data_IF_172858401493
#
_entry.id   IF_172858401493
#
_cell.length_a   1.000
_cell.length_b   1.000
_cell.length_c   1.000
_cell.angle_alpha   90.00
_cell.angle_beta   90.00
_cell.angle_gamma   90.00
#
_symmetry.space_group_name_H-M   'P 1'
#
loop_
_entity.id
_entity.type
_entity.pdbx_description
1 polymer ?
#
# COMPACT_ATOMS: atom_id res chain seq x y z
N UNK A 1 -34.70 69.23 -21.41
CA UNK A 1 -33.66 68.13 -22.18
C UNK A 1 -33.28 67.27 -21.15
N UNK A 2 -33.98 65.99 -20.63
CA UNK A 2 -33.30 65.13 -19.44
C UNK A 2 -32.55 63.79 -20.38
N UNK A 3 -31.83 64.06 -20.45
CA UNK A 3 -30.79 62.42 -20.75
C UNK A 3 -31.22 61.57 -20.23
N UNK A 4 -31.56 60.34 -20.77
CA UNK A 4 -31.92 59.20 -20.01
C UNK A 4 -30.51 58.12 -20.19
N UNK A 5 -29.92 58.58 -19.11
CA UNK A 5 -28.93 57.36 -19.02
C UNK A 5 -29.17 55.68 -19.24
N UNK A 6 -29.41 55.31 -19.65
CA UNK A 6 -29.31 53.30 -20.44
C UNK A 6 -28.02 52.81 -19.77
N UNK A 7 -27.98 52.70 -18.48
CA UNK A 7 -27.08 51.63 -17.85
C UNK A 7 -27.16 50.18 -18.79
N UNK A 8 -25.96 50.19 -19.51
CA UNK A 8 -25.84 48.87 -19.95
C UNK A 8 -25.00 47.98 -18.65
N UNK A 9 -26.10 47.10 -18.48
CA UNK A 9 -25.66 45.71 -17.70
C UNK A 9 -24.63 45.00 -18.22
N UNK A 10 -23.56 44.71 -17.83
CA UNK A 10 -22.33 43.92 -18.33
C UNK A 10 -22.37 43.13 -17.45
N UNK A 11 -22.42 42.25 -18.68
CA UNK A 11 -22.60 40.16 -18.07
C UNK A 11 -20.96 39.97 -17.81
N UNK A 12 -21.27 39.63 -16.57
CA UNK A 12 -19.97 39.16 -15.46
C UNK A 12 -18.60 38.63 -16.66
N UNK A 13 -17.59 39.18 -17.31
CA UNK A 13 -17.04 38.22 -17.74
C UNK A 13 -16.32 36.84 -17.20
N UNK A 14 -16.77 36.27 -17.86
CA UNK A 14 -16.46 34.65 -17.81
C UNK A 14 -14.75 34.44 -17.32
N UNK A 15 -14.25 33.88 -16.54
CA UNK A 15 -12.93 33.80 -16.36
C UNK A 15 -12.53 32.80 -17.16
N UNK A 16 -11.19 32.97 -17.89
CA UNK A 16 -10.23 32.04 -18.68
C UNK A 16 -10.39 30.79 -18.36
N UNK A 17 -10.28 30.15 -16.86
CA UNK A 17 -10.54 28.90 -16.48
C UNK A 17 -11.79 28.50 -17.41
N UNK A 18 -13.04 29.02 -16.88
CA UNK A 18 -14.54 28.65 -17.33
C UNK A 18 -14.35 28.36 -18.71
N UNK A 19 -13.88 29.35 -19.52
CA UNK A 19 -13.48 29.44 -21.18
C UNK A 19 -12.77 28.52 -21.61
N UNK A 20 -11.56 27.87 -20.71
CA UNK A 20 -10.88 26.65 -21.38
C UNK A 20 -11.62 25.39 -20.77
N UNK A 21 -12.21 25.16 -19.35
CA UNK A 21 -12.81 23.89 -19.17
C UNK A 21 -14.03 23.68 -19.96
N UNK A 22 -15.05 25.20 -20.54
CA UNK A 22 -15.99 24.66 -21.40
C UNK A 22 -15.82 24.14 -22.64
N UNK A 23 -13.85 24.68 -23.09
CA UNK A 23 -13.69 24.21 -24.73
C UNK A 23 -12.99 22.81 -24.43
N UNK A 24 -12.42 22.15 -23.71
CA UNK A 24 -12.04 21.02 -23.64
C UNK A 24 -12.05 20.10 -22.70
N UNK A 25 -13.34 20.24 -21.80
CA UNK A 25 -13.91 19.96 -20.85
C UNK A 25 -14.46 18.58 -21.47
N UNK A 26 -15.27 18.01 -22.54
CA UNK A 26 -15.50 16.86 -23.33
C UNK A 26 -14.17 15.75 -23.47
N UNK A 27 -13.20 16.39 -23.66
CA UNK A 27 -12.02 15.28 -23.85
C UNK A 27 -11.50 15.21 -22.40
N UNK A 28 -11.07 15.95 -21.14
CA UNK A 28 -10.94 15.93 -20.10
C UNK A 28 -11.84 14.85 -19.33
N UNK A 29 -13.11 14.92 -19.42
CA UNK A 29 -14.26 14.37 -18.74
C UNK A 29 -13.83 12.77 -19.54
N UNK A 30 -13.99 12.29 -20.91
CA UNK A 30 -13.66 11.21 -21.43
C UNK A 30 -12.36 10.82 -20.32
N UNK A 31 -11.16 11.45 -20.68
CA UNK A 31 -9.94 10.71 -19.90
C UNK A 31 -10.49 10.66 -18.58
N UNK A 32 -10.63 11.51 -17.59
CA UNK A 32 -11.04 11.39 -16.28
C UNK A 32 -11.77 10.27 -16.08
N UNK A 33 -12.95 9.98 -17.45
CA UNK A 33 -14.05 8.79 -17.36
C UNK A 33 -13.04 7.46 -17.51
N UNK A 34 -12.19 7.29 -18.30
CA UNK A 34 -10.79 6.28 -18.33
C UNK A 34 -10.46 6.10 -17.16
N UNK A 35 -9.80 6.60 -16.88
CA UNK A 35 -9.19 6.34 -15.16
C UNK A 35 -10.10 5.91 -14.38
N UNK A 36 -11.03 6.10 -13.96
CA UNK A 36 -12.46 6.19 -12.92
C UNK A 36 -12.61 4.31 -13.47
N UNK A 37 -12.70 3.80 -14.92
CA UNK A 37 -13.15 2.71 -15.43
C UNK A 37 -12.09 1.76 -15.25
N UNK A 38 -10.71 2.31 -15.73
CA UNK A 38 -9.77 1.27 -15.80
C UNK A 38 -8.60 1.21 -14.53
N UNK A 39 -8.44 2.46 -14.05
CA UNK A 39 -6.89 2.69 -13.08
C UNK A 39 -7.61 2.61 -11.65
N UNK A 40 -9.05 3.16 -11.36
CA UNK A 40 -9.36 3.19 -10.35
C UNK A 40 -9.62 1.61 -9.57
N UNK A 41 -10.27 0.80 -10.17
CA UNK A 41 -10.16 -0.45 -9.94
C UNK A 41 -9.35 -1.17 -9.47
N UNK A 42 -8.21 -0.81 -10.63
CA UNK A 42 -6.96 -1.61 -10.16
C UNK A 42 -5.87 -0.81 -8.94
N UNK A 43 -6.23 0.24 -8.95
CA UNK A 43 -5.21 0.70 -7.58
C UNK A 43 -6.12 0.93 -6.29
N UNK A 44 -7.13 0.44 -6.35
CA UNK A 44 -8.81 0.25 -5.30
C UNK A 44 -8.47 -1.74 -4.64
N UNK A 45 -7.50 -2.55 -5.76
CA UNK A 45 -8.04 -3.77 -4.97
C UNK A 45 -6.82 -3.77 -3.81
N UNK A 46 -7.34 -4.95 -3.38
CA UNK A 46 -6.88 -4.82 -2.06
C UNK A 46 -5.38 -5.43 -1.86
N UNK A 47 -4.46 -4.71 -1.40
CA UNK A 47 -3.24 -5.43 -1.48
C UNK A 47 -3.06 -6.65 -0.06
N UNK A 48 -1.43 -6.59 0.65
CA UNK A 48 -1.52 -7.09 1.70
C UNK A 48 -1.10 -6.05 2.68
N UNK A 49 -0.68 -4.62 2.50
CA UNK A 49 -1.33 -4.07 3.32
C UNK A 49 -2.36 -3.28 4.14
N UNK A 50 -2.96 -3.41 2.96
CA UNK A 50 -4.66 -2.78 3.02
C UNK A 50 -5.29 -4.20 4.39
N UNK A 51 -4.80 -5.32 4.31
CA UNK A 51 -4.72 -6.73 5.00
C UNK A 51 -4.31 -6.72 6.40
N UNK A 52 -3.36 -5.86 6.68
CA UNK A 52 -2.86 -5.63 7.80
C UNK A 52 -3.86 -5.27 9.30
N UNK A 53 -3.54 -5.67 10.54
CA UNK A 53 -4.75 -5.24 11.26
C UNK A 53 -4.53 -3.58 11.84
N UNK A 54 -5.95 -3.29 12.03
CA UNK A 54 -5.64 -1.85 12.67
C UNK A 54 -5.55 -1.63 14.00
N UNK A 55 -5.56 -2.77 15.00
CA UNK A 55 -6.02 -3.13 15.82
C UNK A 55 -4.39 -3.00 17.03
N UNK A 56 -3.19 -2.99 16.17
CA UNK A 56 -1.43 -2.60 16.09
C UNK A 56 -1.66 -1.00 17.08
N UNK A 57 -0.79 -1.14 18.13
CA UNK A 57 -0.71 0.51 18.72
C UNK A 57 0.41 1.11 17.79
N UNK A 58 0.66 2.28 17.92
CA UNK A 58 1.82 3.49 17.24
C UNK A 58 3.04 2.44 16.94
N UNK A 59 3.42 2.03 18.45
CA UNK A 59 4.61 1.02 18.54
C UNK A 59 4.87 -0.12 17.62
N UNK A 60 3.78 -0.95 17.94
CA UNK A 60 4.06 -1.99 16.96
C UNK A 60 3.53 -1.62 15.71
N UNK A 61 2.78 -0.32 14.86
CA UNK A 61 3.15 -0.25 13.83
C UNK A 61 4.34 0.12 12.93
N UNK A 62 4.99 1.08 13.79
CA UNK A 62 6.10 1.38 13.89
C UNK A 62 7.41 0.37 13.44
N UNK A 63 7.46 -0.84 14.40
CA UNK A 63 8.25 -1.92 14.52
C UNK A 63 7.26 -2.97 12.88
N UNK A 64 6.60 -3.07 12.82
CA UNK A 64 5.62 -3.64 11.39
C UNK A 64 6.05 -2.95 9.95
N UNK A 65 6.23 -1.33 10.18
CA UNK A 65 6.44 -0.77 8.96
C UNK A 65 7.84 -0.89 8.76
N UNK A 66 8.78 -1.03 9.58
CA UNK A 66 10.81 -1.33 9.44
C UNK A 66 10.78 -2.17 9.14
N UNK A 67 10.06 -3.52 9.70
CA UNK A 67 9.66 -4.89 9.28
C UNK A 67 10.20 -5.26 7.50
N UNK A 68 8.74 -4.69 7.43
CA UNK A 68 8.75 -4.50 5.83
C UNK A 68 8.67 -3.77 5.11
N UNK A 69 9.82 -3.24 5.25
CA UNK A 69 10.38 -1.78 4.82
C UNK A 69 12.02 -2.31 4.84
N UNK A 70 12.35 -3.75 5.07
CA UNK A 70 13.63 -4.26 5.23
C UNK A 70 14.23 -5.03 3.84
N UNK A 71 14.93 -4.34 3.10
CA UNK A 71 15.54 -4.64 1.70
C UNK A 71 17.04 -4.89 1.70
N UNK A 72 17.21 -5.93 3.26
CA UNK A 72 18.40 -6.72 2.95
C UNK A 72 19.91 -5.77 3.10
N UNK A 73 21.15 -6.33 3.66
CA UNK A 73 21.92 -5.44 3.52
C UNK A 73 23.03 -3.85 3.18
N UNK A 74 22.19 -4.38 2.19
CA UNK A 74 22.86 -3.50 0.83
C UNK A 74 22.11 -2.51 0.59
N UNK A 75 20.53 -2.50 0.99
CA UNK A 75 19.73 -1.52 0.23
C UNK A 75 19.52 -1.53 -0.90
N UNK A 76 19.96 -2.51 -1.44
CA UNK A 76 19.66 -2.34 -3.40
C UNK A 76 18.81 -3.58 -3.50
N UNK A 77 17.83 -4.48 -2.99
CA UNK A 77 17.00 -5.59 -3.54
C UNK A 77 15.84 -5.07 -3.21
N UNK A 78 14.59 -5.81 -3.21
CA UNK A 78 13.39 -6.22 -3.09
C UNK A 78 13.39 -6.09 -1.42
N UNK A 79 12.43 -5.41 -1.44
CA UNK A 79 11.71 -5.28 0.28
C UNK A 79 11.33 -6.71 1.27
N UNK A 80 11.13 -7.02 2.17
CA UNK A 80 10.44 -8.02 2.95
C UNK A 80 9.26 -7.91 2.65
N UNK A 81 8.12 -6.69 2.38
CA UNK A 81 6.71 -6.82 2.21
C UNK A 81 6.45 -7.07 0.69
N UNK A 82 8.05 -7.34 -0.62
CA UNK A 82 7.90 -7.47 -2.35
C UNK A 82 8.14 -8.80 -1.92
N UNK A 83 8.94 -9.75 -1.07
CA UNK A 83 9.53 -10.47 -1.02
C UNK A 83 7.83 -11.74 -0.86
N UNK A 84 7.15 -11.06 0.54
CA UNK A 84 6.16 -11.85 0.89
C UNK A 84 4.56 -11.42 -0.15
N UNK A 85 4.51 -10.34 -0.65
CA UNK A 85 3.89 -9.98 -1.42
C UNK A 85 3.34 -10.84 -2.97
N UNK A 86 5.04 -11.07 -3.44
CA UNK A 86 5.47 -11.90 -4.62
C UNK A 86 5.18 -13.52 -3.98
N UNK A 87 5.53 -14.00 -3.09
CA UNK A 87 5.04 -15.06 -2.36
C UNK A 87 3.56 -15.78 -2.82
N UNK A 88 3.00 -14.42 -2.30
CA UNK A 88 1.64 -14.72 -1.96
C UNK A 88 1.03 -14.83 -3.28
N UNK A 89 1.27 -13.63 -4.17
CA UNK A 89 0.67 -13.78 -5.79
C UNK A 89 1.30 -14.21 -6.31
N UNK A 90 2.44 -15.58 -6.35
CA UNK A 90 3.02 -17.11 -7.19
C UNK A 90 1.90 -17.78 -6.42
N UNK A 91 1.53 -18.02 -5.34
CA UNK A 91 0.52 -19.36 -4.79
C UNK A 91 -0.72 -19.10 -5.05
N UNK A 92 -1.11 -17.86 -5.49
CA UNK A 92 -2.67 -17.27 -5.88
C UNK A 92 -2.44 -16.51 -6.97
N UNK A 93 -2.75 -16.85 -8.41
CA UNK A 93 -2.08 -16.36 -9.27
C UNK A 93 -3.28 -16.02 -10.04
N UNK A 94 -3.27 -14.84 -10.86
CA UNK A 94 -4.97 -14.44 -11.27
C UNK A 94 -6.16 -14.29 -10.21
N UNK A 95 -5.74 -14.48 -8.99
CA UNK A 95 -6.99 -14.21 -7.58
C UNK A 95 -6.47 -13.31 -7.27
N UNK A 96 -8.27 -12.34 -6.62
CA UNK A 96 -8.36 -11.52 -5.59
C UNK A 96 -8.50 -12.10 -4.19
N UNK A 97 -7.05 -12.54 -4.05
CA UNK A 97 -7.01 -13.35 -2.48
C UNK A 97 -7.12 -12.52 -1.42
N UNK A 98 -6.77 -10.87 -1.61
CA UNK A 98 -6.97 -9.73 -0.39
C UNK A 98 -8.78 -9.61 -0.53
N UNK A 99 -9.18 -9.97 -1.30
CA UNK A 99 -10.65 -9.34 -1.27
C UNK A 99 -11.53 -10.62 -0.86
N UNK A 100 -11.04 -11.50 -0.37
CA UNK A 100 -11.69 -12.52 0.11
C UNK A 100 -12.17 -12.45 1.36
N UNK A 101 -13.43 -12.77 1.79
CA UNK A 101 -14.07 -13.08 3.19
C UNK A 101 -12.86 -14.21 4.42
N UNK A 102 -12.67 -14.90 3.45
CA UNK A 102 -12.24 -16.08 4.12
C UNK A 102 -10.38 -15.64 4.31
N UNK A 103 -10.00 -14.52 3.24
CA UNK A 103 -8.63 -14.08 3.74
C UNK A 103 -8.31 -13.53 4.65
N UNK A 104 -7.04 -13.52 6.05
CA UNK A 104 -7.18 -12.64 7.04
C UNK A 104 -5.26 -12.45 7.29
N UNK A 105 -4.91 -11.82 7.80
CA UNK A 105 -3.67 -11.18 7.80
C UNK A 105 -3.62 -11.20 9.50
N UNK A 106 -2.79 -11.92 10.30
CA UNK A 106 -2.81 -11.59 11.60
C UNK A 106 -1.25 -11.26 11.86
N UNK A 107 -0.62 -10.05 12.66
CA UNK A 107 0.35 -9.85 12.99
C UNK A 107 0.18 -9.13 14.76
N UNK A 108 1.12 -10.21 14.82
CA UNK A 108 1.58 -10.29 16.50
C UNK A 108 2.64 -10.45 16.68
N UNK A 109 3.11 -8.19 17.46
CA UNK A 109 3.92 -7.57 18.09
C UNK A 109 4.58 -8.20 19.61
N UNK A 110 5.82 -8.70 20.03
CA UNK A 110 6.33 -8.61 21.26
C UNK A 110 7.40 -8.03 21.92
N UNK A 111 7.86 -7.30 22.47
CA UNK A 111 8.86 -6.61 23.09
C UNK A 111 9.78 -7.69 23.52
N UNK A 112 10.82 -8.05 23.38
CA UNK A 112 12.01 -8.77 24.21
C UNK A 112 12.74 -8.35 25.16
N UNK A 113 13.33 -7.27 24.61
CA UNK A 113 14.09 -6.82 25.45
C UNK A 113 14.97 -5.69 24.39
N UNK A 114 15.22 -4.43 25.35
CA UNK A 114 16.22 -3.36 24.41
C UNK A 114 16.04 -2.79 23.11
N UNK A 115 14.56 -2.72 23.09
CA UNK A 115 14.41 -2.34 21.66
C UNK A 115 14.13 -3.84 20.48
N UNK A 116 14.83 -4.87 20.62
CA UNK A 116 14.02 -5.79 19.81
C UNK A 116 13.03 -6.93 20.31
N UNK A 117 12.11 -6.59 19.24
CA UNK A 117 10.78 -7.42 18.95
C UNK A 117 11.01 -8.37 17.79
N UNK A 118 10.09 -9.13 18.56
CA UNK A 118 9.34 -10.58 18.09
C UNK A 118 8.05 -10.17 16.93
N UNK A 119 8.24 -10.58 15.99
CA UNK A 119 7.14 -10.63 14.74
C UNK A 119 6.36 -11.54 14.06
N UNK A 120 5.06 -11.96 14.72
CA UNK A 120 4.60 -13.35 13.92
C UNK A 120 3.80 -12.49 12.83
N UNK A 121 3.64 -13.18 11.35
CA UNK A 121 2.86 -12.91 10.61
C UNK A 121 2.42 -14.18 10.08
N UNK A 122 1.24 -14.22 10.57
CA UNK A 122 0.08 -15.16 9.88
C UNK A 122 -0.71 -14.79 8.78
N UNK A 123 -0.55 -15.37 7.55
CA UNK A 123 -1.15 -14.94 6.30
C UNK A 123 -2.57 -16.53 6.22
N UNK A 124 -3.68 -16.54 6.26
CA UNK A 124 -4.44 -17.40 6.65
C UNK A 124 -5.49 -17.08 5.11
N UNK A 125 -5.67 -18.15 4.44
CA UNK A 125 -6.30 -17.82 3.15
C UNK A 125 -7.32 -19.37 2.88
N UNK A 126 -8.16 -19.32 1.96
CA UNK A 126 -9.34 -20.52 1.57
C UNK A 126 -8.34 -21.63 1.36
N UNK A 127 -7.13 -21.57 0.28
CA UNK A 127 -6.52 -22.69 -0.23
C UNK A 127 -5.24 -22.92 0.76
N UNK A 128 -4.56 -21.72 1.44
CA UNK A 128 -3.33 -22.52 2.40
C UNK A 128 -2.88 -21.26 3.42
N UNK A 129 -2.09 -21.44 3.86
CA UNK A 129 -1.73 -20.35 5.45
C UNK A 129 -0.24 -20.22 4.79
N UNK A 130 0.29 -19.13 5.49
CA UNK A 130 1.80 -19.03 5.24
C UNK A 130 1.95 -18.09 6.39
N UNK A 131 3.09 -19.19 7.30
CA UNK A 131 3.80 -18.54 9.22
C UNK A 131 4.70 -18.15 8.57
N UNK A 132 5.20 -16.82 9.54
CA UNK A 132 6.21 -16.53 9.36
C UNK A 132 6.70 -16.00 11.18
N UNK A 133 8.10 -15.99 11.06
CA UNK A 133 8.57 -15.63 12.60
C UNK A 133 9.58 -14.60 12.63
N UNK A 134 9.78 -13.35 12.72
CA UNK A 134 10.93 -12.66 12.64
C UNK A 134 11.62 -11.77 14.24
N UNK A 135 12.82 -12.00 14.20
CA UNK A 135 13.33 -10.60 15.64
C UNK A 135 13.86 -9.91 14.49
N UNK A 136 13.23 -8.57 14.83
CA UNK A 136 13.87 -7.28 14.69
C UNK A 136 14.55 -6.34 15.40
N UNK A 137 15.65 -5.93 15.29
CA UNK A 137 16.14 -5.09 16.24
C UNK A 137 16.11 -3.58 16.15
N UNK A 138 15.13 -3.30 16.52
CA UNK A 138 15.04 -1.53 16.25
C UNK A 138 15.92 -0.67 16.30
N UNK A 139 17.11 -0.72 16.91
CA UNK A 139 18.26 0.45 16.64
C UNK A 139 19.19 -0.16 16.15
N UNK A 140 19.39 -1.44 15.18
CA UNK A 140 20.10 -1.45 14.11
C UNK A 140 19.69 -2.01 12.89
N UNK A 141 17.77 -1.90 12.85
CA UNK A 141 17.32 -2.14 11.90
C UNK A 141 17.41 -3.86 11.24
N UNK A 142 18.44 -5.01 11.61
CA UNK A 142 18.74 -5.74 11.74
C UNK A 142 17.59 -6.78 11.75
N UNK A 143 17.18 -7.68 10.96
CA UNK A 143 16.35 -8.51 11.13
C UNK A 143 16.22 -10.12 11.34
N UNK A 144 15.81 -11.37 11.89
CA UNK A 144 16.53 -12.53 11.80
C UNK A 144 15.26 -13.35 11.66
N UNK A 145 14.93 -14.36 10.56
CA UNK A 145 14.30 -15.41 10.76
C UNK A 145 14.40 -16.21 11.81
N UNK A 146 13.22 -16.84 12.70
CA UNK A 146 13.56 -17.82 13.56
C UNK A 146 12.95 -19.03 13.28
N UNK A 147 12.18 -19.29 12.17
CA UNK A 147 11.76 -20.68 11.37
C UNK A 147 12.33 -20.63 10.48
N UNK A 148 12.66 -22.10 9.42
CA UNK A 148 12.87 -22.31 8.05
C UNK A 148 12.27 -21.36 7.29
N UNK A 149 11.25 -21.25 6.99
CA UNK A 149 10.33 -20.82 6.12
C UNK A 149 10.63 -18.98 5.85
N UNK A 150 10.77 -18.26 7.23
CA UNK A 150 10.94 -16.93 7.77
C UNK A 150 13.02 -16.72 7.42
N UNK A 151 13.96 -17.80 7.48
CA UNK A 151 15.25 -17.85 7.05
C UNK A 151 14.98 -17.66 5.89
N UNK A 152 14.25 -18.42 4.99
CA UNK A 152 14.46 -18.55 3.22
C UNK A 152 14.19 -18.01 3.08
N UNK A 153 12.84 -17.01 3.34
CA UNK A 153 12.47 -15.13 3.10
C UNK A 153 13.55 -14.32 3.06
N UNK A 154 14.18 -13.93 4.53
CA UNK A 154 15.09 -13.62 4.70
C UNK A 154 16.16 -13.74 3.94
N UNK A 155 16.64 -14.49 3.29
CA UNK A 155 18.09 -15.16 2.94
C UNK A 155 17.33 -14.80 1.27
N UNK A 156 16.44 -14.53 1.01
CA UNK A 156 15.76 -13.95 -0.56
C UNK A 156 16.06 -12.51 -0.28
N UNK A 157 15.28 -12.00 0.29
CA UNK A 157 15.56 -10.57 0.66
C UNK A 157 17.22 -10.36 0.67
N UNK A 158 18.28 -10.95 1.58
CA UNK A 158 19.41 -10.69 1.45
C UNK A 158 20.41 -10.45 0.23
N UNK A 159 20.08 -11.62 -0.52
CA UNK A 159 20.79 -12.37 -1.87
C UNK A 159 20.45 -12.30 -2.59
N UNK A 160 19.14 -11.60 -2.77
CA UNK A 160 18.69 -11.38 -4.58
C UNK A 160 19.55 -10.23 -4.88
N UNK A 161 20.10 -10.08 -6.05
CA UNK A 161 20.42 -9.04 -6.83
C UNK A 161 20.15 -9.10 -8.11
#
# INVERSE_FOLDING_TARGET
MVRDSKKKEEKPKESPFKKFLKKRAPVYLAVIAIVIIFIIPELTKGDLQSSFPETLTEEEKLVRDTLMAYNGPNDEGHSLYDEISNKISEEYPNEKIYENKKTKVNVMISNLEDKNYRVIFDFESYKGDFHYNWNIDMQTGDVKGMDEESKNIISRVDFYD
#
